data_IF_227870006849
#
_entry.id   IF_227870006849
#
_cell.length_a   1.000
_cell.length_b   1.000
_cell.length_c   1.000
_cell.angle_alpha   90.00
_cell.angle_beta   90.00
_cell.angle_gamma   90.00
#
_symmetry.space_group_name_H-M   'P 1'
#
loop_
_entity.id
_entity.type
_entity.pdbx_description
1 polymer ?
#
# COMPACT_ATOMS: atom_id res chain seq x y z
N UNK A 1 24.67 -10.47 15.24
CA UNK A 1 24.83 -12.15 14.82
C UNK A 1 26.14 -12.47 15.35
N UNK A 2 26.44 -13.05 16.59
CA UNK A 2 27.72 -14.16 16.73
C UNK A 2 28.08 -15.09 15.59
N UNK A 3 29.21 -14.22 14.98
CA UNK A 3 30.33 -15.00 14.11
C UNK A 3 31.07 -16.09 14.98
N UNK A 4 30.12 -17.47 15.25
CA UNK A 4 31.68 -18.26 15.48
C UNK A 4 32.62 -18.68 14.81
N UNK A 5 33.83 -18.89 14.91
CA UNK A 5 34.92 -18.98 14.13
C UNK A 5 35.50 -20.12 14.74
N UNK A 6 35.00 -21.25 13.65
CA UNK A 6 35.91 -22.39 14.24
C UNK A 6 37.19 -22.59 13.51
N UNK A 7 38.16 -22.43 14.49
CA UNK A 7 39.53 -22.32 14.53
C UNK A 7 40.26 -23.98 14.24
N UNK A 8 40.87 -24.58 13.41
CA UNK A 8 41.47 -26.01 12.51
C UNK A 8 42.75 -25.71 12.59
N UNK A 9 43.14 -26.28 13.91
CA UNK A 9 44.52 -26.62 13.27
C UNK A 9 45.23 -28.27 12.66
N UNK A 10 45.99 -28.35 12.09
CA UNK A 10 46.72 -29.33 11.68
C UNK A 10 47.62 -29.68 12.34
N UNK A 11 48.09 -31.22 12.55
CA UNK A 11 48.81 -31.99 13.20
C UNK A 11 49.94 -31.08 13.31
N UNK A 12 50.51 -30.96 14.79
CA UNK A 12 51.76 -30.69 15.16
C UNK A 12 52.92 -31.94 15.03
N UNK A 13 53.49 -31.92 14.11
CA UNK A 13 54.75 -32.99 13.59
C UNK A 13 55.57 -32.27 14.76
N UNK A 14 56.34 -33.34 15.49
CA UNK A 14 56.95 -32.53 16.89
C UNK A 14 58.64 -32.39 16.49
N UNK A 15 58.45 -31.18 15.44
CA UNK A 15 59.57 -29.70 15.39
C UNK A 15 59.07 -28.69 15.91
N UNK A 16 59.61 -27.74 16.86
CA UNK A 16 58.89 -27.00 17.90
C UNK A 16 59.09 -25.51 17.18
N UNK A 17 59.09 -25.47 15.47
CA UNK A 17 59.71 -24.49 14.95
C UNK A 17 58.36 -24.01 14.96
N UNK A 18 57.43 -22.83 15.36
CA UNK A 18 56.72 -22.20 14.74
C UNK A 18 56.74 -21.33 13.40
N UNK A 19 56.14 -22.11 12.39
CA UNK A 19 56.87 -21.13 11.57
C UNK A 19 56.02 -20.14 11.14
N UNK A 20 55.77 -18.58 11.34
CA UNK A 20 54.99 -17.26 11.24
C UNK A 20 53.97 -17.96 9.52
N UNK A 21 52.74 -18.04 9.82
CA UNK A 21 51.42 -18.79 9.30
C UNK A 21 51.12 -17.39 9.24
N UNK A 22 51.11 -16.57 7.74
CA UNK A 22 50.55 -15.80 7.55
C UNK A 22 49.21 -16.27 7.01
N UNK A 23 47.67 -15.85 8.23
CA UNK A 23 46.51 -16.33 7.89
C UNK A 23 46.22 -14.94 7.48
N UNK A 24 46.04 -15.78 5.67
CA UNK A 24 44.92 -14.67 5.03
C UNK A 24 43.40 -15.20 5.41
N UNK A 25 42.69 -14.17 5.81
CA UNK A 25 40.95 -13.84 6.40
C UNK A 25 40.63 -13.40 5.10
N UNK A 26 40.74 -14.27 4.13
CA UNK A 26 39.80 -13.90 3.16
C UNK A 26 38.12 -13.96 3.78
N UNK A 27 37.81 -12.59 3.55
CA UNK A 27 36.20 -12.34 3.64
C UNK A 27 35.56 -12.99 2.42
N UNK A 28 35.20 -13.74 2.85
CA UNK A 28 34.41 -14.79 1.52
C UNK A 28 33.55 -13.81 1.71
N UNK A 29 33.09 -12.88 0.50
CA UNK A 29 32.08 -12.16 -0.26
C UNK A 29 30.58 -13.54 -0.24
N UNK A 30 29.64 -13.48 1.02
CA UNK A 30 28.84 -14.35 0.55
C UNK A 30 28.15 -14.02 -0.07
N UNK A 31 27.69 -14.15 -1.43
CA UNK A 31 26.97 -13.95 -2.70
C UNK A 31 25.67 -14.29 -2.27
N UNK A 32 24.79 -13.42 -2.07
CA UNK A 32 22.97 -13.73 -2.15
C UNK A 32 22.26 -13.72 -3.47
N UNK A 33 21.41 -15.27 -3.54
CA UNK A 33 20.44 -14.80 -4.87
C UNK A 33 19.36 -14.32 -3.99
N UNK A 34 18.64 -13.70 -5.10
CA UNK A 34 17.48 -13.33 -4.64
C UNK A 34 17.21 -11.69 -5.66
N UNK A 35 16.40 -10.74 -5.06
CA UNK A 35 15.64 -9.15 -5.92
C UNK A 35 16.00 -8.19 -5.49
N UNK A 36 16.51 -6.96 -5.97
CA UNK A 36 17.48 -6.36 -5.67
C UNK A 36 16.75 -4.79 -6.04
N UNK A 37 16.15 -4.04 -4.66
CA UNK A 37 15.50 -2.70 -5.01
C UNK A 37 15.67 -1.44 -4.19
N UNK A 38 15.97 -0.27 -5.11
CA UNK A 38 16.84 0.65 -4.10
C UNK A 38 15.63 1.07 -3.40
N UNK A 39 15.45 1.93 -2.06
CA UNK A 39 14.30 1.92 -1.06
C UNK A 39 13.10 3.10 -1.83
N UNK A 40 13.44 3.56 -3.06
CA UNK A 40 12.61 4.45 -4.13
C UNK A 40 11.72 3.86 -4.67
N UNK A 41 11.98 2.35 -5.10
CA UNK A 41 11.34 1.42 -5.54
C UNK A 41 12.34 1.06 -6.72
N UNK A 42 13.26 1.51 -7.23
CA UNK A 42 13.94 1.24 -7.88
C UNK A 42 14.71 -0.42 -8.77
N UNK A 43 14.53 -1.08 -9.31
CA UNK A 43 14.91 -2.17 -9.61
C UNK A 43 16.62 -2.43 -9.61
N UNK A 44 17.23 -2.60 -9.13
CA UNK A 44 18.95 -2.88 -9.50
C UNK A 44 19.03 -3.79 -10.20
N UNK A 45 18.56 -5.02 -9.99
CA UNK A 45 19.35 -6.34 -10.59
C UNK A 45 18.33 -7.34 -9.71
N UNK A 46 18.74 -8.80 -10.12
CA UNK A 46 18.62 -10.25 -9.63
C UNK A 46 19.56 -11.01 -9.58
N UNK A 47 20.34 -11.63 -8.67
CA UNK A 47 21.09 -12.90 -8.92
C UNK A 47 20.33 -14.12 -8.44
N UNK A 48 21.21 -14.80 -9.70
CA UNK A 48 20.65 -16.58 -9.60
C UNK A 48 21.57 -17.54 -9.53
N UNK A 49 23.01 -17.51 -8.50
CA UNK A 49 24.15 -18.59 -9.15
C UNK A 49 23.92 -19.18 -8.00
N UNK A 50 24.17 -20.59 -8.37
CA UNK A 50 24.05 -21.83 -7.57
C UNK A 50 24.88 -21.92 -6.69
N UNK A 51 25.99 -21.22 -6.44
CA UNK A 51 26.88 -20.88 -5.45
C UNK A 51 26.62 -19.58 -4.41
N UNK A 52 25.24 -19.33 -4.71
CA UNK A 52 25.18 -17.95 -3.46
C UNK A 52 23.99 -18.67 -2.59
N UNK A 53 24.05 -17.90 -1.44
CA UNK A 53 23.03 -18.37 -0.51
C UNK A 53 21.75 -17.76 -0.97
N UNK A 54 20.75 -17.82 0.61
CA UNK A 54 19.55 -17.49 -0.31
C UNK A 54 18.74 -17.74 -1.15
N UNK A 55 17.58 -17.28 -1.14
CA UNK A 55 16.67 -17.79 -2.43
C UNK A 55 16.76 -16.68 -3.16
N UNK A 56 16.35 -17.43 -4.92
CA UNK A 56 15.69 -16.39 -5.84
C UNK A 56 14.63 -15.71 -5.90
N UNK A 57 13.99 -15.89 -5.06
CA UNK A 57 12.67 -15.60 -4.91
C UNK A 57 12.66 -14.33 -3.96
N UNK A 58 13.90 -13.97 -3.03
CA UNK A 58 13.75 -13.42 -1.85
C UNK A 58 13.83 -12.03 -2.77
N UNK A 59 13.10 -10.71 -1.77
CA UNK A 59 13.33 -9.59 -2.13
C UNK A 59 14.52 -8.98 -1.30
N UNK A 60 15.02 -8.84 -1.83
CA UNK A 60 16.14 -7.18 -1.18
C UNK A 60 16.16 -5.84 -1.10
N UNK A 61 16.43 -5.07 -0.37
CA UNK A 61 16.68 -3.32 -0.35
C UNK A 61 17.96 -3.60 -0.73
N UNK A 62 18.51 -2.51 -1.26
CA UNK A 62 19.89 -2.09 -1.40
C UNK A 62 20.09 -0.33 -1.48
N UNK A 63 21.50 0.07 -1.31
CA UNK A 63 21.87 1.17 -1.36
C UNK A 63 22.47 1.40 -2.93
N UNK A 64 21.80 0.55 -3.74
CA UNK A 64 22.70 0.64 -5.38
C UNK A 64 23.25 -0.48 -5.50
N UNK A 65 24.29 -1.11 -6.65
CA UNK A 65 25.18 -1.44 -6.83
C UNK A 65 26.60 -1.50 -7.10
N UNK A 66 27.33 -2.22 -7.14
CA UNK A 66 28.70 -2.10 -7.57
C UNK A 66 29.64 -3.19 -8.33
N UNK A 67 30.74 -3.05 -8.44
CA UNK A 67 31.60 -3.49 -9.36
C UNK A 67 32.39 -4.26 -8.50
N UNK A 68 32.48 -6.03 -8.34
CA UNK A 68 34.10 -6.38 -7.73
C UNK A 68 34.35 -7.21 -8.51
N UNK A 69 35.96 -7.96 -8.16
CA UNK A 69 36.67 -8.73 -9.19
C UNK A 69 36.63 -9.97 -8.03
N UNK A 70 36.52 -11.06 -8.68
CA UNK A 70 37.15 -12.53 -7.60
C UNK A 70 38.30 -12.80 -8.14
N UNK A 71 38.28 -13.86 -7.39
CA UNK A 71 40.01 -14.15 -7.43
C UNK A 71 40.94 -14.94 -8.50
N UNK A 72 39.56 -14.76 -9.40
CA UNK A 72 40.29 -15.04 -10.76
C UNK A 72 40.18 -13.86 -11.64
N UNK A 73 39.87 -12.76 -10.73
CA UNK A 73 39.95 -11.37 -11.98
C UNK A 73 38.96 -10.64 -12.29
N UNK A 74 37.50 -11.51 -12.51
CA UNK A 74 36.53 -11.68 -13.17
C UNK A 74 35.45 -10.11 -12.51
N UNK A 75 34.96 -9.50 -13.21
CA UNK A 75 34.09 -9.02 -12.75
C UNK A 75 32.53 -9.31 -12.19
N UNK A 76 32.46 -8.75 -11.35
CA UNK A 76 31.16 -9.64 -10.65
C UNK A 76 30.13 -8.32 -10.18
N UNK A 77 28.98 -8.28 -10.38
CA UNK A 77 27.95 -7.49 -9.58
C UNK A 77 27.57 -7.80 -8.48
N UNK A 78 27.82 -7.12 -7.23
CA UNK A 78 26.92 -7.13 -6.20
C UNK A 78 25.73 -5.52 -5.69
N UNK A 79 25.76 -6.03 -4.45
CA UNK A 79 24.17 -5.27 -4.09
C UNK A 79 25.21 -4.47 -2.83
N UNK A 80 24.89 -3.40 -2.52
CA UNK A 80 25.38 -2.63 -1.01
C UNK A 80 24.34 -2.40 0.07
N UNK A 81 25.22 -2.70 1.25
CA UNK A 81 23.60 -2.12 2.19
C UNK A 81 21.88 -3.02 2.23
N UNK A 82 22.81 -4.32 1.88
CA UNK A 82 21.34 -5.16 1.39
C UNK A 82 20.27 -5.35 2.78
N UNK A 83 19.44 -5.21 3.26
CA UNK A 83 18.09 -6.16 3.34
C UNK A 83 17.46 -6.86 3.44
N UNK A 84 16.87 -7.71 3.76
CA UNK A 84 15.93 -8.79 3.29
C UNK A 84 14.32 -8.74 3.88
N UNK A 85 13.91 -8.39 2.76
CA UNK A 85 11.77 -7.89 3.12
C UNK A 85 11.20 -8.99 3.83
N UNK A 86 10.68 -8.44 4.83
CA UNK A 86 10.05 -9.27 5.56
C UNK A 86 8.53 -8.97 5.52
N UNK A 87 7.83 -9.94 5.91
CA UNK A 87 6.39 -9.87 6.29
C UNK A 87 6.16 -10.94 7.70
N UNK A 88 5.68 -10.30 8.41
CA UNK A 88 5.24 -11.05 9.42
C UNK A 88 6.33 -12.35 10.12
N UNK A 89 7.80 -11.87 9.63
CA UNK A 89 8.95 -12.28 10.22
C UNK A 89 9.38 -13.24 9.11
N UNK A 90 8.62 -13.59 7.94
CA UNK A 90 8.83 -14.46 7.04
C UNK A 90 9.24 -13.72 5.88
N UNK A 91 10.57 -14.15 4.67
CA UNK A 91 11.10 -14.06 3.71
C UNK A 91 9.93 -13.53 2.69
N UNK A 92 9.21 -12.42 2.17
CA UNK A 92 8.09 -11.88 0.95
C UNK A 92 8.65 -12.44 -0.55
N UNK A 93 7.72 -13.13 -0.67
CA UNK A 93 8.32 -14.09 -2.23
C UNK A 93 8.07 -12.61 -3.34
N UNK A 94 9.20 -12.80 -4.19
CA UNK A 94 9.58 -12.15 -5.37
C UNK A 94 8.09 -11.32 -6.23
N UNK A 95 7.52 -13.16 -6.81
CA UNK A 95 6.19 -12.87 -6.82
C UNK A 95 5.02 -12.23 -6.33
N UNK A 96 4.70 -12.51 -5.51
CA UNK A 96 3.93 -11.85 -4.13
C UNK A 96 4.10 -10.19 -4.01
N UNK A 97 5.22 -9.68 -3.85
CA UNK A 97 5.98 -8.42 -3.70
C UNK A 97 5.37 -7.75 -5.25
N UNK A 98 5.40 -8.03 -6.15
CA UNK A 98 5.32 -7.21 -7.43
C UNK A 98 3.71 -7.11 -7.58
N UNK A 99 2.82 -8.27 -7.23
CA UNK A 99 1.50 -8.64 -7.48
C UNK A 99 0.85 -7.31 -6.21
N UNK A 100 1.64 -7.44 -4.86
CA UNK A 100 0.74 -6.09 -3.95
C UNK A 100 1.67 -4.63 -4.45
N UNK A 101 2.46 -4.42 -5.05
CA UNK A 101 3.22 -3.45 -5.79
C UNK A 101 1.99 -2.69 -6.85
N UNK A 102 1.60 -3.71 -7.72
CA UNK A 102 0.61 -3.45 -8.83
C UNK A 102 -0.83 -3.45 -8.44
N UNK A 103 -0.92 -3.93 -7.05
CA UNK A 103 -2.70 -3.73 -6.43
C UNK A 103 -2.66 -2.32 -6.02
N UNK A 104 -1.40 -1.84 -5.28
CA UNK A 104 -1.37 -0.61 -4.51
C UNK A 104 -1.12 0.69 -6.02
N UNK A 105 -0.34 0.52 -6.69
CA UNK A 105 -0.15 1.00 -8.18
C UNK A 105 -2.10 1.62 -8.91
N UNK A 106 -2.93 0.66 -8.56
CA UNK A 106 -4.21 0.72 -9.00
C UNK A 106 -5.09 1.15 -8.49
N UNK A 107 -4.85 1.45 -6.98
CA UNK A 107 -5.52 1.31 -5.81
C UNK A 107 -5.60 3.17 -5.29
N UNK A 108 -4.39 3.89 -5.93
CA UNK A 108 -4.22 5.08 -5.65
C UNK A 108 -4.53 6.09 -6.98
N UNK A 109 -5.11 7.04 -6.79
CA UNK A 109 -5.99 8.02 -7.91
C UNK A 109 -5.63 9.12 -8.25
N UNK A 110 -4.35 9.62 -7.72
CA UNK A 110 -3.03 11.06 -7.66
C UNK A 110 -2.07 10.28 -8.18
N UNK A 111 -1.05 11.56 -8.23
CA UNK A 111 0.26 11.30 -9.03
C UNK A 111 1.47 11.97 -7.23
N UNK A 112 0.75 11.82 -6.57
CA UNK A 112 1.21 12.24 -5.40
C UNK A 112 1.95 10.96 -4.99
N UNK A 113 3.27 10.74 -3.92
CA UNK A 113 4.02 9.74 -3.25
C UNK A 113 3.35 9.15 -2.29
N UNK A 114 2.81 10.06 -1.65
CA UNK A 114 2.23 9.88 0.09
C UNK A 114 0.99 8.90 -0.02
N UNK A 115 0.19 9.52 -1.40
CA UNK A 115 -1.04 8.50 -1.52
C UNK A 115 -0.63 6.79 -1.45
N UNK A 116 0.26 6.41 -2.23
CA UNK A 116 1.14 5.44 -2.82
C UNK A 116 0.97 4.79 -1.33
N UNK A 117 2.38 5.25 -0.67
CA UNK A 117 2.76 5.19 0.58
C UNK A 117 1.49 4.84 1.43
N UNK A 118 0.61 5.45 1.62
CA UNK A 118 -0.07 5.60 3.14
C UNK A 118 -1.13 4.00 2.25
N UNK A 119 -1.17 3.89 1.54
CA UNK A 119 -1.96 2.66 0.85
C UNK A 119 -1.30 1.36 1.22
N UNK A 120 -0.29 1.48 0.92
CA UNK A 120 0.41 0.43 1.12
C UNK A 120 0.51 -0.28 2.86
N UNK A 121 0.62 1.31 3.47
CA UNK A 121 0.84 1.14 5.30
C UNK A 121 -0.39 0.39 5.85
N UNK A 122 -1.38 0.80 5.19
CA UNK A 122 -2.96 0.95 5.58
C UNK A 122 -3.21 -0.93 5.02
N UNK A 123 -2.71 -1.59 4.18
CA UNK A 123 -2.93 -2.74 3.62
C UNK A 123 -2.01 -3.67 4.66
N UNK A 124 -0.74 -3.07 5.44
CA UNK A 124 0.14 -3.63 5.64
C UNK A 124 -0.88 -3.43 7.09
N UNK A 125 -1.14 -2.49 7.91
CA UNK A 125 -1.93 -2.65 9.25
C UNK A 125 -2.96 -3.25 9.39
N UNK A 126 -3.77 -3.20 8.26
CA UNK A 126 -5.09 -4.73 8.12
C UNK A 126 -4.44 -5.60 8.11
N UNK A 127 -3.43 -6.15 7.26
CA UNK A 127 -2.65 -7.90 7.06
C UNK A 127 -2.82 -8.43 8.43
N UNK A 128 -1.73 -7.38 8.97
CA UNK A 128 -1.32 -7.82 10.48
C UNK A 128 -2.77 -8.08 11.25
N UNK A 129 -3.58 -6.67 11.49
CA UNK A 129 -4.57 -6.81 12.45
C UNK A 129 -5.56 -7.98 12.14
N UNK A 130 -5.73 -8.84 11.14
CA UNK A 130 -6.06 -10.20 10.64
C UNK A 130 -5.58 -11.76 10.61
N UNK A 131 -4.38 -11.19 10.77
CA UNK A 131 -3.55 -12.50 10.66
C UNK A 131 -3.41 -13.05 9.27
N UNK A 132 -2.90 -12.31 8.14
CA UNK A 132 -3.20 -11.91 6.94
C UNK A 132 -1.49 -12.10 6.17
N UNK A 133 -0.86 -12.17 5.19
CA UNK A 133 -0.22 -11.67 4.86
C UNK A 133 -1.14 -10.13 3.78
N UNK A 134 -0.34 -9.16 3.20
CA UNK A 134 -0.70 -8.20 2.60
C UNK A 134 -1.26 -8.85 0.88
N UNK A 135 -0.92 -9.75 0.21
CA UNK A 135 -0.78 -10.69 -0.66
C UNK A 135 -2.43 -11.31 -0.47
N UNK A 136 -2.52 -12.07 0.46
CA UNK A 136 -3.52 -12.58 0.75
C UNK A 136 -5.20 -11.32 0.92
N UNK A 137 -4.87 -10.37 1.93
CA UNK A 137 -5.94 -9.44 2.17
C UNK A 137 -6.36 -8.81 0.95
N UNK A 138 -5.34 -8.00 0.32
CA UNK A 138 -5.82 -7.63 -1.21
C UNK A 138 -6.17 -8.80 -2.16
N UNK A 139 -5.92 -10.23 -1.89
CA UNK A 139 -6.50 -10.93 -3.02
C UNK A 139 -7.62 -11.15 -2.62
N UNK A 140 -8.41 -11.03 -1.38
CA UNK A 140 -9.55 -11.30 -0.91
C UNK A 140 -10.70 -9.92 -1.46
N UNK A 141 -12.19 -9.66 -0.77
CA UNK A 141 -12.61 -8.54 -0.82
C UNK A 141 -12.65 -7.45 -0.43
N UNK A 142 -11.19 -7.12 -0.08
CA UNK A 142 -10.51 -6.01 0.54
C UNK A 142 -9.97 -5.09 -0.13
N UNK A 143 -9.99 -5.61 -1.60
CA UNK A 143 -9.22 -4.73 -2.34
C UNK A 143 -10.77 -4.58 -3.87
N UNK A 144 -10.74 -3.41 -4.40
CA UNK A 144 -11.63 -3.28 -5.67
C UNK A 144 -10.80 -3.49 -6.31
N UNK A 145 -9.95 -3.40 -7.08
CA UNK A 145 -9.00 -3.76 -8.37
C UNK A 145 -9.60 -4.55 -8.75
N UNK A 146 -9.60 -4.92 -10.05
CA UNK A 146 -10.12 -5.82 -10.99
C UNK A 146 -9.25 -7.42 -10.99
N UNK A 147 -9.53 -8.67 -10.85
CA UNK A 147 -8.81 -9.70 -11.17
C UNK A 147 -7.21 -9.53 -12.10
N UNK A 148 -8.16 -8.95 -13.52
CA UNK A 148 -6.54 -8.52 -14.73
C UNK A 148 -5.56 -7.84 -13.98
N UNK A 149 -5.80 -6.57 -13.35
CA UNK A 149 -5.01 -6.07 -12.78
C UNK A 149 -4.03 -6.71 -11.91
N UNK A 150 -4.82 -7.63 -10.75
CA UNK A 150 -3.74 -8.70 -9.97
C UNK A 150 -2.68 -9.54 -9.92
N UNK A 151 -2.05 -9.24 -10.81
CA UNK A 151 -0.67 -9.84 -11.56
C UNK A 151 0.17 -8.90 -11.50
N UNK A 152 1.36 -9.63 -11.97
CA UNK A 152 3.23 -9.10 -11.40
C UNK A 152 2.87 -7.75 -12.08
N UNK A 153 3.22 -6.69 -11.40
CA UNK A 153 4.33 -5.27 -12.35
C UNK A 153 5.78 -5.98 -12.16
N UNK A 154 5.85 -5.66 -13.91
CA UNK A 154 6.77 -5.59 -14.24
C UNK A 154 8.12 -4.95 -13.73
N UNK A 155 9.15 -5.47 -13.53
CA UNK A 155 10.38 -4.50 -13.07
C UNK A 155 10.86 -3.44 -13.51
N UNK A 156 10.48 -3.69 -14.92
CA UNK A 156 11.43 -2.52 -15.57
C UNK A 156 10.23 -1.61 -16.09
N UNK A 157 9.15 -1.46 -15.18
CA UNK A 157 7.62 -0.62 -14.92
C UNK A 157 8.51 0.70 -14.14
N UNK A 158 9.11 2.12 -14.88
CA UNK A 158 9.52 2.73 -14.20
C UNK A 158 9.40 4.40 -14.43
N UNK A 159 7.53 4.22 -14.64
CA UNK A 159 6.93 5.75 -14.46
C UNK A 159 6.92 5.65 -12.87
N UNK A 160 6.33 7.12 -12.68
CA UNK A 160 6.06 7.21 -11.46
C UNK A 160 5.44 6.81 -10.41
N UNK A 161 4.28 6.35 -10.80
CA UNK A 161 3.38 5.67 -10.01
C UNK A 161 3.81 3.93 -10.04
N UNK A 162 4.76 3.56 -10.68
CA UNK A 162 5.25 1.86 -10.16
C UNK A 162 6.30 2.13 -9.58
N UNK A 163 7.01 3.43 -9.59
CA UNK A 163 8.33 3.63 -8.74
C UNK A 163 7.82 3.97 -7.34
N UNK A 164 6.46 5.04 -7.11
CA UNK A 164 5.99 5.13 -5.49
C UNK A 164 5.13 4.02 -4.89
N UNK A 165 4.52 3.20 -5.83
CA UNK A 165 3.73 2.01 -5.30
C UNK A 165 5.26 0.89 -4.93
N UNK A 166 5.77 0.68 -5.31
CA UNK A 166 6.85 -0.01 -5.05
C UNK A 166 7.57 0.16 -3.74
N UNK A 167 8.15 1.72 -3.84
CA UNK A 167 8.51 2.54 -2.59
C UNK A 167 7.50 2.36 -1.12
N UNK A 168 6.22 2.54 -1.68
CA UNK A 168 5.71 2.55 -0.47
C UNK A 168 5.26 0.84 -0.17
N UNK A 169 5.25 -0.43 -0.43
CA UNK A 169 5.47 -1.75 -0.39
C UNK A 169 6.45 -1.73 0.59
N UNK A 170 7.84 -1.21 0.48
CA UNK A 170 9.14 -1.73 0.60
C UNK A 170 9.23 -0.85 2.37
N UNK A 171 8.64 0.40 2.10
CA UNK A 171 8.41 1.31 3.20
C UNK A 171 7.66 1.00 4.16
N UNK A 172 6.54 0.39 3.87
CA UNK A 172 5.64 -0.60 5.10
C UNK A 172 5.97 -1.47 5.52
N UNK A 173 6.88 -2.84 4.62
CA UNK A 173 7.36 -3.99 5.32
C UNK A 173 8.87 -3.92 6.03
N UNK A 174 9.69 -2.41 5.86
CA UNK A 174 10.67 -1.97 6.56
C UNK A 174 10.02 -2.14 8.13
N UNK A 175 8.54 -1.39 8.57
CA UNK A 175 8.51 -1.13 9.75
C UNK A 175 8.58 -2.84 10.41
N UNK A 176 9.10 -4.15 10.04
CA UNK A 176 9.36 -4.90 10.71
C UNK A 176 11.17 -5.21 10.59
N UNK A 177 11.66 -4.39 10.10
CA UNK A 177 13.44 -4.40 10.59
C UNK A 177 14.21 -3.40 10.91
N UNK A 178 13.49 -1.94 10.60
CA UNK A 178 13.94 -0.95 11.22
C UNK A 178 12.86 -0.32 12.34
N UNK A 179 13.48 -0.30 13.59
CA UNK A 179 12.34 0.42 14.27
C UNK A 179 12.16 1.69 14.39
N UNK A 180 13.00 2.29 13.65
CA UNK A 180 12.81 3.69 13.70
C UNK A 180 11.93 4.31 12.39
N UNK A 181 11.39 3.06 11.43
CA UNK A 181 10.51 3.21 10.50
C UNK A 181 8.94 3.48 11.44
N UNK A 182 8.48 4.38 11.28
CA UNK A 182 6.65 4.62 11.83
C UNK A 182 5.74 4.58 10.89
N UNK A 183 4.62 4.52 11.07
CA UNK A 183 3.54 4.30 10.58
C UNK A 183 3.16 5.86 10.60
N UNK A 184 3.13 6.26 9.29
CA UNK A 184 2.81 7.60 8.65
C UNK A 184 0.94 7.60 8.63
N UNK A 185 0.18 7.02 8.97
CA UNK A 185 -1.35 6.67 8.25
C UNK A 185 -1.98 6.91 9.97
N UNK A 186 -1.37 6.31 11.16
CA UNK A 186 -1.26 6.43 12.61
C UNK A 186 -2.81 5.29 12.88
N UNK A 187 -2.08 3.94 11.93
CA UNK A 187 -2.68 2.58 12.34
C UNK A 187 -4.15 2.49 11.08
N UNK A 188 -4.54 3.21 10.03
CA UNK A 188 -5.08 2.99 9.00
C UNK A 188 -5.35 1.60 8.80
N UNK A 189 -6.28 1.37 8.64
CA UNK A 189 -6.89 0.23 8.39
C UNK A 189 -7.76 0.08 6.80
N UNK A 190 -7.85 1.16 6.62
CA UNK A 190 -8.78 1.24 5.21
C UNK A 190 -8.59 3.04 4.52
N UNK A 191 -9.17 2.60 3.20
CA UNK A 191 -9.36 4.38 2.85
C UNK A 191 -10.49 4.10 1.80
N UNK A 192 -11.23 5.41 1.49
CA UNK A 192 -12.08 5.52 0.58
C UNK A 192 -11.35 6.91 -0.65
N UNK A 193 -11.70 6.87 -1.76
CA UNK A 193 -11.62 7.82 -2.43
C UNK A 193 -12.68 9.13 -2.42
N UNK A 194 -12.67 9.59 -3.76
CA UNK A 194 -13.76 10.68 -3.94
C UNK A 194 -14.92 10.45 -3.79
N UNK A 195 -15.57 9.18 -3.49
CA UNK A 195 -16.81 8.79 -3.71
C UNK A 195 -17.35 8.74 -2.39
N UNK A 196 -16.66 8.67 -1.42
CA UNK A 196 -17.18 9.01 0.01
C UNK A 196 -17.78 10.08 0.24
N UNK A 197 -16.92 11.34 -0.88
CA UNK A 197 -17.63 12.66 -0.87
C UNK A 197 -18.98 12.76 -1.69
N UNK A 198 -18.67 12.16 -2.54
CA UNK A 198 -20.16 12.47 -3.77
C UNK A 198 -21.20 11.18 -3.59
N UNK A 199 -21.36 10.33 -2.72
CA UNK A 199 -22.05 9.55 -2.25
C UNK A 199 -23.08 9.55 -1.24
N UNK A 200 -22.33 10.43 -0.17
CA UNK A 200 -22.76 10.52 1.14
C UNK A 200 -23.51 9.81 1.87
N UNK A 201 -24.42 10.05 2.78
CA UNK A 201 -25.00 9.37 3.74
C UNK A 201 -25.89 7.96 3.48
N UNK A 202 -27.09 8.64 2.89
CA UNK A 202 -28.22 7.74 2.36
C UNK A 202 -29.32 8.40 1.65
N UNK A 203 -28.98 10.08 1.12
CA UNK A 203 -29.45 10.73 0.28
C UNK A 203 -29.51 10.13 -1.02
N UNK A 204 -28.77 10.13 -1.90
CA UNK A 204 -28.35 9.20 -3.32
C UNK A 204 -28.23 7.81 -3.55
N UNK A 205 -29.09 7.36 -4.47
CA UNK A 205 -28.80 5.98 -4.93
C UNK A 205 -28.05 6.09 -5.69
N UNK A 206 -26.96 5.13 -5.68
CA UNK A 206 -25.53 4.21 -6.11
C UNK A 206 -25.67 4.08 -8.06
N UNK A 207 -25.03 4.74 -8.33
CA UNK A 207 -24.99 4.99 -9.88
C UNK A 207 -25.25 3.84 -10.78
N UNK A 208 -24.55 2.52 -9.95
CA UNK A 208 -24.60 1.04 -10.07
C UNK A 208 -25.67 0.31 -9.30
N UNK A 209 -26.76 0.82 -8.98
CA UNK A 209 -27.43 0.09 -7.90
C UNK A 209 -28.49 0.63 -8.16
N UNK A 210 -29.79 -0.61 -7.72
CA UNK A 210 -31.38 0.28 -7.65
C UNK A 210 -32.47 0.07 -6.43
N UNK A 211 -30.72 -0.65 -5.93
CA UNK A 211 -31.28 -0.83 -4.08
C UNK A 211 -30.84 0.03 -3.37
N UNK A 212 -29.40 0.02 -3.61
CA UNK A 212 -28.31 1.17 -2.43
C UNK A 212 -28.26 2.49 -2.73
N UNK A 213 -28.61 3.31 -1.52
CA UNK A 213 -28.19 4.32 -1.39
C UNK A 213 -26.90 4.89 -0.44
N UNK A 214 -26.24 5.87 -0.72
CA UNK A 214 -25.10 6.32 0.28
C UNK A 214 -23.89 5.35 0.27
N UNK A 215 -22.71 6.08 0.50
CA UNK A 215 -21.86 5.34 0.61
C UNK A 215 -21.47 4.00 1.82
N UNK A 216 -21.32 3.27 1.55
CA UNK A 216 -21.48 1.99 2.26
C UNK A 216 -21.32 1.91 3.78
N UNK A 217 -20.01 2.84 4.03
CA UNK A 217 -19.17 2.66 5.40
C UNK A 217 -20.70 3.16 6.59
N UNK A 218 -21.73 4.39 5.99
CA UNK A 218 -22.46 4.91 6.96
C UNK A 218 -23.56 3.42 6.99
N UNK A 219 -23.53 2.42 6.06
CA UNK A 219 -24.24 1.12 7.02
C UNK A 219 -23.66 0.10 7.68
N UNK A 220 -22.20 0.37 7.12
CA UNK A 220 -21.42 -1.02 7.69
C UNK A 220 -20.53 -0.79 9.48
N UNK A 221 -20.12 0.65 9.55
CA UNK A 221 -20.17 1.13 10.75
C UNK A 221 -20.97 1.99 11.62
N UNK A 222 -20.54 1.56 13.25
CA UNK A 222 -21.40 2.27 14.08
C UNK A 222 -21.38 4.30 14.35
N UNK A 223 -20.36 4.36 14.11
CA UNK A 223 -20.23 5.40 13.73
C UNK A 223 -19.25 6.11 12.61
N UNK A 224 -18.91 7.22 12.42
CA UNK A 224 -18.32 7.64 10.97
C UNK A 224 -17.62 8.95 11.86
N UNK A 225 -16.23 9.35 12.25
CA UNK A 225 -16.20 10.58 12.64
C UNK A 225 -14.62 11.08 11.84
N UNK A 226 -14.64 12.67 11.54
CA UNK A 226 -13.72 13.16 10.67
C UNK A 226 -13.39 14.44 11.29
N UNK A 227 -12.28 14.77 11.43
CA UNK A 227 -11.80 16.11 12.27
C UNK A 227 -12.27 17.36 10.92
N UNK A 228 -12.50 18.53 11.65
CA UNK A 228 -12.54 19.85 10.69
C UNK A 228 -11.05 20.00 9.51
N UNK A 229 -10.57 19.56 10.44
CA UNK A 229 -9.12 19.98 9.41
C UNK A 229 -9.00 19.13 8.52
N UNK A 230 -9.32 18.15 9.11
CA UNK A 230 -9.07 16.71 7.94
C UNK A 230 -10.01 16.54 6.27
N UNK A 231 -11.20 16.71 7.01
CA UNK A 231 -12.16 17.07 6.26
C UNK A 231 -11.93 17.81 5.61
N UNK A 232 -11.69 19.15 5.47
CA UNK A 232 -11.34 20.28 4.87
C UNK A 232 -10.22 20.30 3.69
N UNK A 233 -8.94 19.62 4.24
CA UNK A 233 -8.20 18.99 3.62
C UNK A 233 -9.03 18.02 2.57
N UNK A 234 -9.50 16.84 2.94
CA UNK A 234 -9.89 16.03 1.69
C UNK A 234 -11.01 16.92 0.72
N UNK A 235 -11.80 17.42 1.25
CA UNK A 235 -12.44 18.44 0.19
C UNK A 235 -11.73 19.14 -0.54
N UNK A 236 -10.73 20.12 -0.02
CA UNK A 236 -10.24 20.98 -1.05
C UNK A 236 -9.32 19.75 -2.24
N UNK A 237 -8.24 19.15 -1.57
CA UNK A 237 -7.85 18.58 -2.38
C UNK A 237 -8.70 17.55 -3.87
N UNK A 238 -9.97 16.62 -3.54
CA UNK A 238 -10.69 16.44 -4.34
C UNK A 238 -11.53 17.25 -5.05
N UNK A 239 -12.14 18.41 -4.69
CA UNK A 239 -12.31 19.66 -5.22
C UNK A 239 -11.33 20.60 -6.19
N UNK A 240 -10.54 20.74 -5.89
CA UNK A 240 -9.04 20.95 -6.55
C UNK A 240 -9.23 20.26 -7.87
N UNK A 241 -8.99 18.81 -7.78
CA UNK A 241 -9.16 18.10 -8.95
C UNK A 241 -10.49 17.69 -10.02
N UNK A 242 -11.16 17.77 -9.14
CA UNK A 242 -12.56 17.81 -10.23
C UNK A 242 -13.72 18.67 -10.30
N UNK A 243 -13.43 20.01 -9.70
CA UNK A 243 -14.22 21.02 -9.43
C UNK A 243 -15.32 20.79 -8.39
N UNK A 244 -16.81 21.28 -8.78
CA UNK A 244 -17.65 20.97 -7.89
C UNK A 244 -18.51 19.77 -8.54
N UNK A 245 -18.15 19.20 -8.64
CA UNK A 245 -19.18 17.64 -9.52
C UNK A 245 -18.39 16.17 -9.83
N UNK A 246 -18.93 14.87 -9.77
CA UNK A 246 -18.55 14.13 -9.31
C UNK A 246 -19.58 13.22 -10.59
N UNK A 247 -19.02 12.35 -11.51
CA UNK A 247 -19.68 11.40 -12.68
C UNK A 247 -19.80 10.06 -12.60
N UNK A 248 -20.32 9.29 -12.67
CA UNK A 248 -20.45 8.12 -12.76
C UNK A 248 -20.75 7.43 -14.12
N UNK A 249 -20.86 6.05 -15.04
CA UNK A 249 -21.31 5.50 -15.41
C UNK A 249 -22.66 5.32 -14.34
N UNK A 250 -24.19 4.74 -14.84
CA UNK A 250 -25.23 4.90 -14.47
C UNK A 250 -25.74 4.37 -15.29
N UNK A 251 -26.72 2.87 -14.45
CA UNK A 251 -27.85 2.05 -15.29
C UNK A 251 -29.07 2.20 -15.53
N UNK A 252 -29.34 3.56 -14.44
CA UNK A 252 -30.44 4.62 -14.09
C UNK A 252 -30.82 5.12 -15.50
N UNK A 253 -32.00 5.27 -15.85
CA UNK A 253 -32.59 6.08 -17.12
C UNK A 253 -32.98 7.05 -17.31
N UNK A 254 -32.30 8.17 -17.85
CA UNK A 254 -32.68 9.37 -17.62
C UNK A 254 -34.04 10.23 -17.96
N UNK A 255 -34.69 9.17 -18.46
CA UNK A 255 -36.24 10.07 -19.05
C UNK A 255 -37.23 9.26 -17.26
N UNK A 256 -36.66 8.67 -16.47
CA UNK A 256 -37.53 7.97 -15.39
C UNK A 256 -36.81 9.12 -14.02
N UNK A 257 -37.83 9.99 -13.66
CA UNK A 257 -38.47 11.07 -13.09
C UNK A 257 -38.73 10.47 -11.55
N UNK A 258 -39.32 9.28 -11.10
CA UNK A 258 -40.12 9.21 -10.31
C UNK A 258 -40.07 8.23 -9.67
N UNK A 259 -38.44 7.82 -9.66
CA UNK A 259 -37.87 6.54 -8.27
C UNK A 259 -36.85 6.79 -7.69
N UNK A 260 -36.30 7.87 -8.10
CA UNK A 260 -34.76 7.90 -7.82
C UNK A 260 -34.67 8.34 -6.22
N UNK A 261 -34.12 8.31 -5.72
CA UNK A 261 -34.19 9.01 -4.34
C UNK A 261 -32.73 9.64 -4.70
N UNK A 262 -32.63 10.57 -4.11
CA UNK A 262 -31.36 11.57 -4.35
C UNK A 262 -31.71 12.88 -4.87
N UNK A 263 -30.26 13.75 -5.02
CA UNK A 263 -30.32 15.16 -5.36
C UNK A 263 -29.07 15.39 -6.78
N UNK A 264 -28.75 13.98 -7.43
CA UNK A 264 -27.81 13.67 -8.30
C UNK A 264 -28.74 13.82 -9.66
N UNK A 265 -27.90 14.43 -10.85
CA UNK A 265 -28.76 14.77 -11.67
C UNK A 265 -28.08 13.47 -13.05
N UNK A 266 -29.20 13.57 -14.20
CA UNK A 266 -28.50 12.13 -14.71
C UNK A 266 -28.38 13.08 -16.53
N UNK A 267 -27.71 12.89 -16.89
CA UNK A 267 -27.60 12.83 -18.18
C UNK A 267 -27.15 12.18 -19.68
N UNK A 268 -27.31 12.23 -20.81
CA UNK A 268 -26.44 11.41 -21.51
C UNK A 268 -24.75 11.78 -22.27
N UNK A 269 -23.90 11.11 -22.10
CA UNK A 269 -22.53 11.29 -22.45
C UNK A 269 -22.05 10.22 -23.19
N UNK A 270 -22.15 10.84 -25.37
CA UNK A 270 -21.52 9.65 -25.53
C UNK A 270 -22.16 7.86 -25.92
N UNK A 271 -23.69 8.22 -26.08
CA UNK A 271 -24.64 7.22 -25.54
C UNK A 271 -23.93 6.22 -24.41
N UNK A 272 -23.58 7.13 -23.26
CA UNK A 272 -23.73 6.47 -21.82
C UNK A 272 -24.44 7.10 -21.03
N UNK A 273 -25.61 6.76 -20.04
CA UNK A 273 -26.14 7.56 -19.05
C UNK A 273 -25.23 7.51 -18.16
N UNK A 274 -24.87 8.94 -17.53
CA UNK A 274 -24.02 9.31 -16.27
C UNK A 274 -24.88 9.90 -14.65
N UNK A 275 -24.52 9.46 -14.17
CA UNK A 275 -25.51 10.25 -13.15
C UNK A 275 -24.02 11.29 -12.44
N UNK A 276 -24.63 12.50 -12.08
CA UNK A 276 -23.64 13.16 -11.74
C UNK A 276 -23.73 14.15 -10.22
N UNK A 277 -22.81 13.85 -9.49
CA UNK A 277 -23.60 14.18 -7.94
C UNK A 277 -22.84 15.60 -7.62
N UNK A 278 -23.15 16.31 -6.54
CA UNK A 278 -22.11 17.64 -6.36
C UNK A 278 -21.11 16.72 -5.11
N UNK A 279 -20.27 17.60 -5.39
CA UNK A 279 -18.99 17.33 -4.35
C UNK A 279 -18.86 18.95 -3.05
N UNK A 280 -18.59 18.61 -1.95
CA UNK A 280 -19.08 17.19 -1.41
C UNK A 280 -21.02 17.16 -1.85
N UNK A 281 -21.51 15.61 -1.11
CA UNK A 281 -23.09 15.50 -0.74
C UNK A 281 -23.31 16.60 -0.05
N UNK A 282 -24.50 16.93 -0.30
CA UNK A 282 -25.32 17.68 0.76
C UNK A 282 -25.26 17.11 2.52
N UNK A 283 -25.51 16.02 2.39
CA UNK A 283 -25.15 15.51 3.46
C UNK A 283 -24.04 16.51 4.40
N UNK A 284 -22.83 16.39 3.83
CA UNK A 284 -21.72 16.98 4.68
C UNK A 284 -22.05 18.16 4.71
N UNK A 285 -22.94 18.85 4.30
CA UNK A 285 -23.42 20.67 5.30
C UNK A 285 -24.43 20.32 6.28
N UNK A 286 -24.99 19.33 7.04
CA UNK A 286 -26.23 19.07 7.40
C UNK A 286 -25.28 19.23 8.66
N UNK A 287 -26.06 20.88 9.57
CA UNK A 287 -25.83 21.00 11.07
C UNK A 287 -25.53 19.84 12.43
N UNK A 288 -26.44 19.04 11.96
CA UNK A 288 -26.45 18.15 12.88
C UNK A 288 -25.28 16.92 12.97
N UNK A 289 -24.49 16.77 12.10
CA UNK A 289 -23.40 15.77 11.82
C UNK A 289 -22.12 16.99 12.14
N UNK A 290 -22.12 18.23 12.74
CA UNK A 290 -21.25 18.92 12.91
C UNK A 290 -21.11 19.33 14.50
N UNK A 291 -21.99 19.19 15.49
CA UNK A 291 -22.63 19.33 16.40
C UNK A 291 -21.26 19.77 17.91
N UNK A 292 -20.18 19.06 17.25
CA UNK A 292 -18.74 19.24 18.18
C UNK A 292 -17.47 20.10 17.37
N UNK A 293 -18.22 20.39 16.06
CA UNK A 293 -17.05 20.67 15.32
C UNK A 293 -16.10 19.97 14.56
N UNK A 294 -16.21 18.78 14.70
CA UNK A 294 -15.72 17.38 13.44
C UNK A 294 -17.14 17.42 12.99
N UNK A 295 -16.91 16.40 11.95
CA UNK A 295 -17.84 15.56 11.60
C UNK A 295 -18.40 14.26 11.87
N UNK A 296 -19.43 14.11 12.39
CA UNK A 296 -19.69 13.22 13.52
C UNK A 296 -21.39 12.16 12.52
N UNK A 297 -21.04 10.82 11.99
CA UNK A 297 -22.50 10.66 11.92
C UNK A 297 -22.74 9.16 12.92
N UNK A 298 -23.48 8.80 13.64
CA UNK A 298 -23.96 8.09 14.28
C UNK A 298 -24.73 6.88 13.59
N UNK A 299 -24.59 5.68 13.02
CA UNK A 299 -25.62 4.74 13.11
C UNK A 299 -26.41 4.56 13.67
N UNK A 300 -27.81 4.29 13.10
CA UNK A 300 -28.94 3.90 13.93
C UNK A 300 -28.80 2.25 14.46
N UNK A 301 -28.66 1.55 13.69
CA UNK A 301 -28.25 0.28 14.25
C UNK A 301 -26.39 -0.31 14.20
N UNK A 302 -26.68 -0.53 15.31
CA UNK A 302 -25.46 -1.07 16.36
C UNK A 302 -24.35 -1.47 15.33
N UNK A 303 -23.31 -1.52 15.03
CA UNK A 303 -21.92 -2.27 14.85
C UNK A 303 -20.84 -2.64 15.47
N UNK A 304 -19.86 -3.13 15.09
CA UNK A 304 -19.07 -3.78 16.30
C UNK A 304 -17.63 -2.78 15.97
N UNK A 305 -17.73 -2.00 14.91
CA UNK A 305 -16.73 -0.67 14.85
C UNK A 305 -17.20 0.12 14.60
N UNK A 306 -16.81 1.57 14.89
CA UNK A 306 -16.54 2.63 14.32
C UNK A 306 -14.89 2.59 13.48
N UNK A 307 -15.17 3.95 12.71
CA UNK A 307 -13.88 4.34 11.84
C UNK A 307 -13.70 6.15 12.10
N UNK A 308 -12.83 6.36 12.58
CA UNK A 308 -12.15 7.83 12.63
C UNK A 308 -10.77 8.24 11.49
N UNK A 309 -11.19 8.84 10.89
CA UNK A 309 -10.04 9.35 9.83
C UNK A 309 -8.57 9.94 9.92
N UNK A 310 -7.83 9.31 9.94
CA UNK A 310 -6.44 9.57 10.71
C UNK A 310 -5.77 10.77 9.74
N UNK A 311 -5.34 10.48 8.57
CA UNK A 311 -5.47 11.21 7.83
C UNK A 311 -5.85 11.34 5.87
N UNK A 312 -4.81 11.98 5.16
CA UNK A 312 -5.60 12.25 3.72
C UNK A 312 -3.57 12.73 3.17
N UNK A 313 -4.08 11.93 1.97
CA UNK A 313 -3.03 11.99 1.11
C UNK A 313 -3.43 11.68 -0.44
N UNK A 314 -3.24 12.23 -1.65
CA UNK A 314 -3.67 12.59 -2.44
C UNK A 314 -5.26 12.73 -2.90
N UNK A 315 -6.23 11.54 -3.37
CA UNK A 315 -7.43 11.88 -3.17
C UNK A 315 -8.33 10.81 -2.38
N UNK A 316 -7.58 10.39 -1.40
CA UNK A 316 -7.97 9.39 -0.39
C UNK A 316 -8.21 9.88 1.00
N UNK A 317 -8.79 9.52 1.34
CA UNK A 317 -9.39 9.61 3.39
C UNK A 317 -8.86 8.36 3.88
N UNK A 318 -7.93 8.20 5.00
CA UNK A 318 -7.48 6.98 5.47
C UNK A 318 -8.37 7.22 6.83
N UNK A 319 -8.79 5.06 7.16
CA UNK A 319 -9.63 5.27 8.58
C UNK A 319 -8.99 4.44 9.31
N UNK A 320 -8.88 4.47 10.49
CA UNK A 320 -9.07 3.78 11.85
C UNK A 320 -10.10 3.04 11.90
N UNK A 321 -9.58 1.44 12.75
CA UNK A 321 -10.73 1.03 12.92
C UNK A 321 -11.17 1.10 14.89
N UNK A 322 -12.16 1.49 14.94
CA UNK A 322 -12.49 1.62 16.51
C UNK A 322 -12.97 0.31 17.03
N UNK A 323 -12.78 -0.17 18.21
CA UNK A 323 -13.89 -1.24 18.41
C UNK A 323 -14.56 -0.77 19.54
N UNK A 324 -15.90 -1.54 19.54
CA UNK A 324 -16.60 -0.65 20.13
C UNK A 324 -17.11 -1.36 21.81
#
# INVERSE_FOLDING_TARGET
MNDNRILYIAEIDGDTRFQNVTLEIIDRIVYINGHFYNTDGTFEGKNDEPENTGSVEDVYTCTGKSTKKDESGKELTTYNGIKLLKENDENIAHSDFQKICNIVKHEGLSSEKEEYLYIAHANYNESKRIGQTMFQLLNSGYSSVEAKFKVEMKTSENDRISLYSRAGVIDALFRNIDDDKEDPTDNATQWDGEDFLAWGIDTDLKPDSKTKYGHNKFDEYDYIKISKTLYDSFVEKVTGRRGSTLNYNSIHDTTKTTSEKGTHTHKVVKKKNKAIYDLPNVDFSEEEYWTTGDFYYKNATKRTFGLEATCVAGYTIFWKKIRI
#
